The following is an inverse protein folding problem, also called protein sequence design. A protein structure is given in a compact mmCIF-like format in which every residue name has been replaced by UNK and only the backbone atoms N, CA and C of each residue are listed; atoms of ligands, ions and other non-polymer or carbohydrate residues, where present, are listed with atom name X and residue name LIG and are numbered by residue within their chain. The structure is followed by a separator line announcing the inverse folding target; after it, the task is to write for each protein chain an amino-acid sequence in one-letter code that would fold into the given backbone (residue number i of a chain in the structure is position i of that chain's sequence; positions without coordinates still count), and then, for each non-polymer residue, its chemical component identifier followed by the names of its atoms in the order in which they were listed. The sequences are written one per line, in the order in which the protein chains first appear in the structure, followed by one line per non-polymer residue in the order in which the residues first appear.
data_IF_063611158876
#
_entry.id   IF_063611158876
#
_cell.length_a   1.000
_cell.length_b   1.000
_cell.length_c   1.000
_cell.angle_alpha   90.00
_cell.angle_beta   90.00
_cell.angle_gamma   90.00
#
_symmetry.space_group_name_H-M   'P 1'
#
loop_
_entity.id
_entity.type
_entity.pdbx_description
1 polymer ?
#
# COMPACT_ATOMS: atom_id res chain seq x y z
N UNK A 1 -51.14 -16.88 36.65
CA UNK A 1 -50.51 -15.80 35.39
C UNK A 1 -49.34 -16.10 35.73
N UNK A 2 -48.36 -16.75 35.56
CA UNK A 2 -47.02 -16.33 35.67
C UNK A 2 -46.47 -16.27 34.23
N UNK A 3 -46.34 -14.80 34.16
CA UNK A 3 -45.10 -14.27 32.90
C UNK A 3 -44.11 -13.88 33.52
N UNK A 4 -42.64 -15.33 33.02
CA UNK A 4 -41.44 -15.05 33.82
C UNK A 4 -40.50 -14.82 32.06
N UNK A 5 -39.78 -13.93 31.97
CA UNK A 5 -38.85 -13.66 31.88
C UNK A 5 -38.40 -14.47 30.49
N UNK A 6 -38.91 -14.03 28.91
CA UNK A 6 -39.40 -14.19 27.99
C UNK A 6 -38.28 -12.86 27.02
N UNK A 7 -38.49 -11.95 27.56
CA UNK A 7 -37.90 -10.46 26.92
C UNK A 7 -36.18 -10.05 27.03
N UNK A 8 -35.90 -10.73 27.96
CA UNK A 8 -34.30 -10.63 28.12
C UNK A 8 -32.86 -10.99 27.50
N UNK A 9 -33.77 -12.56 27.06
CA UNK A 9 -32.74 -13.69 26.00
C UNK A 9 -32.99 -12.76 24.60
N UNK A 10 -33.41 -11.98 24.23
CA UNK A 10 -33.74 -11.87 22.43
C UNK A 10 -32.64 -10.39 22.53
N UNK A 11 -32.33 -9.52 22.92
CA UNK A 11 -31.50 -8.07 23.16
C UNK A 11 -30.14 -8.39 23.14
N UNK A 12 -29.67 -9.80 23.90
CA UNK A 12 -28.57 -10.35 23.73
C UNK A 12 -27.82 -11.18 22.69
N UNK A 13 -28.77 -11.40 21.30
CA UNK A 13 -27.73 -11.99 20.53
C UNK A 13 -28.11 -11.06 18.95
N UNK A 14 -28.59 -10.14 19.39
CA UNK A 14 -28.80 -8.76 18.28
C UNK A 14 -26.89 -8.04 18.07
N UNK A 15 -26.39 -8.00 19.15
CA UNK A 15 -25.05 -7.09 19.37
C UNK A 15 -23.94 -8.07 18.99
N UNK A 16 -23.98 -9.21 18.55
CA UNK A 16 -22.93 -10.08 18.32
C UNK A 16 -22.57 -10.47 16.77
N UNK A 17 -23.47 -9.73 16.09
CA UNK A 17 -23.78 -9.60 14.50
C UNK A 17 -22.68 -7.97 14.23
N UNK A 18 -22.35 -7.09 14.49
CA UNK A 18 -21.85 -5.59 14.46
C UNK A 18 -20.22 -6.14 14.64
N UNK A 19 -19.73 -6.98 15.41
CA UNK A 19 -18.51 -7.25 15.55
C UNK A 19 -17.80 -7.49 13.98
N UNK A 20 -18.29 -8.52 13.38
CA UNK A 20 -17.90 -8.98 11.83
C UNK A 20 -17.60 -7.77 10.50
N UNK A 21 -18.23 -6.60 10.69
CA UNK A 21 -18.59 -6.16 9.56
C UNK A 21 -17.48 -4.93 9.32
N UNK A 22 -16.17 -4.86 10.41
CA UNK A 22 -15.83 -3.65 9.80
C UNK A 22 -14.23 -4.28 9.71
N UNK A 23 -13.94 -5.46 9.04
CA UNK A 23 -11.95 -6.05 8.41
C UNK A 23 -12.56 -5.64 7.14
N UNK A 24 -12.68 -4.92 6.76
CA UNK A 24 -12.54 -3.91 5.28
C UNK A 24 -11.06 -3.63 5.28
N UNK A 25 -10.19 -4.88 4.59
CA UNK A 25 -8.65 -3.90 4.21
C UNK A 25 -9.19 -3.64 2.98
N UNK A 26 -8.87 -2.26 3.10
CA UNK A 26 -8.86 -0.80 1.99
C UNK A 26 -7.41 -0.90 1.85
N UNK A 27 -7.19 -0.86 0.05
CA UNK A 27 -6.01 -1.25 -0.56
C UNK A 27 -5.16 -2.20 -0.33
N UNK A 28 -5.14 -3.46 -0.91
CA UNK A 28 -4.33 -4.51 -0.85
C UNK A 28 -2.66 -3.74 -1.59
N UNK A 29 -1.53 -3.69 -1.71
CA UNK A 29 -0.77 -3.40 -2.24
C UNK A 29 -0.41 -4.36 -3.43
N UNK A 30 -0.06 -4.14 -4.44
CA UNK A 30 0.19 -4.88 -5.74
C UNK A 30 1.04 -5.74 -4.76
N UNK A 31 0.98 -7.15 -5.70
CA UNK A 31 2.23 -8.43 -5.36
C UNK A 31 3.24 -7.54 -6.18
N UNK A 32 4.77 -8.37 -6.43
CA UNK A 32 5.72 -7.98 -7.16
C UNK A 32 5.21 -9.13 -8.25
N UNK A 33 5.79 -8.80 -9.46
CA UNK A 33 5.61 -9.15 -10.90
C UNK A 33 6.58 -9.51 -11.84
N UNK A 34 7.20 -10.78 -11.67
CA UNK A 34 8.72 -10.94 -12.97
C UNK A 34 8.27 -10.47 -14.12
N UNK A 35 6.79 -10.04 -14.29
CA UNK A 35 6.33 -9.89 -15.99
C UNK A 35 6.52 -8.21 -16.42
N UNK A 36 6.45 -7.63 -15.03
CA UNK A 36 6.56 -5.96 -14.69
C UNK A 36 7.89 -5.63 -14.88
N UNK A 37 9.33 -6.64 -14.01
CA UNK A 37 10.32 -6.42 -14.69
C UNK A 37 10.90 -6.64 -16.13
N UNK A 38 10.17 -7.73 -16.72
CA UNK A 38 10.80 -7.86 -17.94
C UNK A 38 10.09 -7.00 -18.94
N UNK A 39 9.19 -6.21 -18.32
CA UNK A 39 8.54 -5.26 -19.26
C UNK A 39 9.68 -4.22 -19.78
N UNK A 40 9.55 -3.98 -21.29
CA UNK A 40 10.72 -3.02 -21.93
C UNK A 40 10.31 -1.66 -22.60
N UNK A 41 8.89 -1.47 -22.20
CA UNK A 41 8.74 -0.18 -22.51
C UNK A 41 7.27 -0.28 -22.06
N UNK A 42 6.90 1.31 -21.50
CA UNK A 42 5.70 1.01 -20.93
C UNK A 42 4.54 0.70 -22.31
N UNK A 43 2.95 0.84 -22.06
CA UNK A 43 2.17 0.44 -23.19
C UNK A 43 1.08 1.53 -23.51
N UNK A 44 1.36 2.94 -22.71
CA UNK A 44 0.61 3.85 -22.81
C UNK A 44 1.78 5.11 -23.31
N UNK A 45 3.23 5.14 -23.17
CA UNK A 45 4.15 6.12 -23.99
C UNK A 45 5.50 4.88 -24.26
N UNK A 46 5.86 4.81 -25.42
CA UNK A 46 7.14 3.72 -25.65
C UNK A 46 8.19 4.41 -25.15
N UNK A 47 8.04 5.73 -25.20
CA UNK A 47 9.50 6.50 -25.28
C UNK A 47 9.60 6.91 -23.97
N UNK A 48 9.01 6.88 -22.64
CA UNK A 48 8.87 7.04 -21.55
C UNK A 48 9.52 6.26 -20.53
N UNK A 49 10.62 6.89 -20.23
CA UNK A 49 11.65 6.60 -19.30
C UNK A 49 11.68 6.41 -17.66
N UNK A 50 10.50 6.19 -17.24
CA UNK A 50 9.60 5.41 -16.89
C UNK A 50 8.47 5.33 -16.57
N UNK A 51 7.75 4.50 -15.51
CA UNK A 51 6.07 3.99 -15.35
C UNK A 51 5.64 4.02 -14.21
N UNK A 52 4.54 4.81 -13.76
CA UNK A 52 4.18 4.42 -12.28
C UNK A 52 3.64 3.20 -12.58
N UNK A 53 3.81 1.90 -12.06
CA UNK A 53 2.85 0.82 -12.10
C UNK A 53 1.94 0.56 -11.00
N UNK A 54 2.16 1.22 -9.74
CA UNK A 54 1.03 2.05 -8.69
C UNK A 54 1.36 2.75 -7.47
N UNK A 55 0.50 4.00 -6.96
CA UNK A 55 1.00 4.87 -6.70
C UNK A 55 -0.20 5.05 -5.54
N UNK A 56 -0.08 5.17 -3.44
CA UNK A 56 -1.11 5.13 -3.06
C UNK A 56 -0.65 6.09 -2.09
N UNK A 57 -1.40 6.62 -1.39
CA UNK A 57 -1.25 7.52 -0.15
C UNK A 57 -2.39 6.78 0.82
N UNK A 58 -2.42 6.24 2.19
CA UNK A 58 -2.95 6.11 2.91
C UNK A 58 -2.90 6.30 4.47
N UNK A 59 -3.96 7.12 5.01
CA UNK A 59 -3.92 7.72 6.63
C UNK A 59 -4.83 6.82 6.73
N UNK A 60 -3.69 6.24 8.30
CA UNK A 60 -4.20 5.27 9.32
C UNK A 60 -4.71 5.58 10.49
N UNK A 61 -5.71 6.03 10.77
CA UNK A 61 -6.61 7.01 12.30
C UNK A 61 -6.03 6.13 13.24
N UNK A 62 -5.47 6.73 13.87
CA UNK A 62 -4.81 5.41 15.46
C UNK A 62 -5.51 6.10 16.94
N UNK A 63 -5.68 5.45 17.97
CA UNK A 63 -6.11 5.88 18.71
C UNK A 63 -5.14 7.34 19.67
N UNK A 64 -6.27 7.89 19.93
CA UNK A 64 -5.10 9.35 21.16
C UNK A 64 -5.05 10.41 20.00
N UNK A 65 -5.85 10.55 18.80
CA UNK A 65 -6.55 11.24 17.75
C UNK A 65 -4.42 11.51 17.73
N UNK A 66 -3.80 10.42 17.13
CA UNK A 66 -2.51 10.53 16.07
C UNK A 66 -3.05 9.76 14.86
N UNK A 67 -2.46 9.83 13.74
CA UNK A 67 -2.16 9.40 12.32
C UNK A 67 -0.85 8.98 11.67
N UNK A 68 -1.28 7.80 11.16
CA UNK A 68 0.02 7.60 10.26
C UNK A 68 -0.28 7.96 8.93
N UNK A 69 0.75 8.21 7.92
CA UNK A 69 0.74 8.18 6.29
C UNK A 69 1.36 7.07 5.62
N UNK A 70 1.21 6.36 5.46
CA UNK A 70 1.96 5.87 4.03
C UNK A 70 1.71 5.64 2.88
N UNK A 71 2.89 6.14 2.16
CA UNK A 71 3.29 6.13 0.76
C UNK A 71 3.88 5.27 0.49
N UNK A 72 3.39 4.67 -0.86
CA UNK A 72 3.61 3.81 -1.18
C UNK A 72 3.61 3.91 -3.26
N UNK A 73 5.13 3.30 -3.34
CA UNK A 73 5.04 4.11 -4.89
C UNK A 73 5.93 2.35 -5.46
N UNK A 74 5.49 2.05 -6.56
CA UNK A 74 5.87 1.14 -7.52
C UNK A 74 5.60 1.57 -8.83
N UNK A 75 7.55 1.51 -9.46
CA UNK A 75 7.50 2.73 -10.41
C UNK A 75 8.76 1.81 -11.21
N UNK A 76 8.02 1.75 -12.01
CA UNK A 76 9.13 0.63 -13.77
C UNK A 76 10.04 2.01 -13.78
N UNK A 77 11.48 1.45 -14.01
CA UNK A 77 12.21 2.25 -14.57
C UNK A 77 12.71 1.59 -15.91
N UNK A 78 12.47 2.31 -17.74
CA UNK A 78 13.10 1.70 -18.50
C UNK A 78 14.15 2.34 -18.76
N UNK A 79 14.52 3.66 -18.66
CA UNK A 79 16.01 4.30 -19.41
C UNK A 79 16.28 5.15 -17.89
N UNK A 80 17.53 4.66 -17.45
CA UNK A 80 17.89 5.05 -16.18
C UNK A 80 18.89 6.45 -16.40
N UNK A 81 19.23 6.62 -17.66
CA UNK A 81 19.82 7.80 -18.05
C UNK A 81 18.96 9.01 -17.79
N UNK A 82 17.84 8.73 -17.97
CA UNK A 82 16.56 9.92 -18.43
C UNK A 82 15.23 9.76 -17.25
N UNK A 83 15.76 9.01 -16.28
CA UNK A 83 14.78 8.98 -15.52
C UNK A 83 15.09 9.46 -14.02
N UNK A 84 15.94 10.33 -13.87
CA UNK A 84 16.78 10.61 -12.63
C UNK A 84 15.55 11.52 -11.67
N UNK A 85 14.13 12.01 -12.10
CA UNK A 85 12.99 12.32 -11.58
C UNK A 85 12.79 11.33 -10.59
N UNK A 86 12.61 9.91 -11.54
CA UNK A 86 12.34 9.11 -10.69
C UNK A 86 12.68 7.94 -9.97
N UNK A 87 14.27 8.19 -9.76
CA UNK A 87 14.99 7.60 -8.72
C UNK A 87 15.29 8.58 -7.52
N UNK A 88 14.93 9.86 -7.47
CA UNK A 88 14.79 10.53 -6.41
C UNK A 88 13.02 10.88 -6.10
N UNK A 89 12.90 10.65 -5.06
CA UNK A 89 11.20 10.67 -4.34
C UNK A 89 11.66 11.27 -3.42
N UNK A 90 10.78 12.28 -3.22
CA UNK A 90 9.95 13.37 -2.14
C UNK A 90 8.74 12.82 -1.37
N UNK A 91 8.81 12.94 -0.27
CA UNK A 91 7.93 12.52 0.80
C UNK A 91 7.55 14.02 1.20
N UNK A 92 6.75 14.31 1.72
CA UNK A 92 6.24 15.87 1.92
C UNK A 92 5.44 15.17 3.27
N UNK A 93 6.18 16.15 4.13
CA UNK A 93 6.14 15.82 5.54
C UNK A 93 5.62 17.52 6.34
N UNK A 94 4.55 17.36 6.86
CA UNK A 94 4.08 18.43 8.08
C UNK A 94 4.90 18.60 9.57
N UNK A 95 5.01 19.87 9.74
CA UNK A 95 5.34 20.51 10.93
C UNK A 95 4.85 19.31 11.92
N UNK A 96 5.84 18.76 12.83
CA UNK A 96 5.37 17.90 14.09
C UNK A 96 5.46 16.41 13.65
N UNK A 97 5.58 15.84 12.02
CA UNK A 97 5.73 14.90 11.90
C UNK A 97 6.82 14.40 11.49
N UNK A 98 7.06 13.10 11.94
CA UNK A 98 8.36 12.16 12.05
C UNK A 98 8.20 10.91 10.92
N UNK A 99 9.38 10.78 10.16
CA UNK A 99 9.17 9.37 9.88
C UNK A 99 9.34 8.27 10.38
N UNK A 100 8.85 7.18 10.32
CA UNK A 100 8.51 5.83 11.35
C UNK A 100 9.68 4.79 10.68
N UNK A 101 9.10 4.82 9.36
CA UNK A 101 9.78 3.70 8.60
C UNK A 101 10.20 3.72 7.58
N UNK A 102 10.87 3.34 6.61
CA UNK A 102 10.94 3.53 5.21
C UNK A 102 11.70 2.10 4.83
N UNK A 103 10.94 1.37 3.92
CA UNK A 103 11.37 0.57 3.09
C UNK A 103 11.61 0.97 1.36
N UNK A 104 12.78 0.55 0.87
CA UNK A 104 12.76 0.48 -0.71
C UNK A 104 13.22 -0.55 -1.06
N UNK A 105 12.97 -1.75 -2.09
CA UNK A 105 13.23 -2.52 -2.98
C UNK A 105 12.97 -2.35 -4.40
N UNK A 106 15.05 -2.35 -4.73
CA UNK A 106 14.60 -2.91 -6.32
C UNK A 106 15.26 -3.88 -7.08
N UNK A 107 14.30 -4.36 -8.09
CA UNK A 107 14.48 -5.29 -8.53
C UNK A 107 15.06 -5.03 -10.10
N UNK A 108 15.78 -5.53 -10.47
CA UNK A 108 17.03 -5.58 -11.65
C UNK A 108 16.70 -6.72 -12.45
N UNK A 109 16.50 -6.92 -13.73
CA UNK A 109 17.16 -7.81 -14.91
C UNK A 109 18.16 -8.07 -14.65
N UNK A 110 18.58 -9.12 -14.55
CA UNK A 110 19.99 -9.63 -14.84
C UNK A 110 20.22 -10.65 -15.78
N UNK A 111 20.22 -10.73 -17.35
CA UNK A 111 20.09 -11.45 -17.78
C UNK A 111 18.90 -12.22 -17.70
N UNK A 112 18.17 -13.36 -17.91
CA UNK A 112 16.87 -13.58 -17.35
C UNK A 112 16.35 -13.51 -16.01
N UNK A 113 17.36 -13.31 -15.23
CA UNK A 113 17.17 -13.58 -13.59
C UNK A 113 16.71 -12.30 -13.28
N UNK A 114 15.62 -12.37 -12.18
CA UNK A 114 15.67 -11.13 -11.52
C UNK A 114 16.56 -11.23 -10.42
N UNK A 115 17.06 -10.08 -9.95
CA UNK A 115 17.56 -10.04 -8.68
C UNK A 115 16.86 -8.91 -7.74
N UNK A 116 16.66 -8.89 -6.52
CA UNK A 116 16.35 -8.33 -5.46
C UNK A 116 17.37 -7.72 -4.68
N UNK A 117 16.98 -6.35 -4.30
CA UNK A 117 18.03 -6.02 -3.55
C UNK A 117 16.92 -4.56 -2.23
N UNK A 118 17.37 -4.81 -1.38
CA UNK A 118 16.23 -4.11 -0.27
C UNK A 118 17.88 -3.11 0.10
N UNK A 119 16.94 -2.08 0.05
CA UNK A 119 17.49 -0.67 0.55
C UNK A 119 16.76 -0.53 2.23
N UNK A 120 17.64 -0.16 3.14
CA UNK A 120 17.41 -0.25 4.71
C UNK A 120 18.37 0.51 4.97
#
# INVERSE_FOLDING_TARGET
MKFKNAFLGLLWSTSSALVGAQTHKFLSLPAFSEAEVKKTSSFIDKDAPAEILYNSVRFNILPRQSMEKEYYSKIKIYDKKKAEEWLNLEIPMQSGERLLEFEATVYNLAGDKVEKIAVN
#
